data_IF_793907622514
#
_entry.id   IF_793907622514
#
_cell.length_a   1.000
_cell.length_b   1.000
_cell.length_c   1.000
_cell.angle_alpha   90.00
_cell.angle_beta   90.00
_cell.angle_gamma   90.00
#
_symmetry.space_group_name_H-M   'P 1'
#
loop_
_entity.id
_entity.type
_entity.pdbx_description
1 polymer ?
#
# COMPACT_ATOMS: atom_id res chain seq x y z
N UNK A 1 -13.13 11.65 -22.83
CA UNK A 1 -14.31 12.08 -21.82
C UNK A 1 -14.34 11.05 -20.74
N UNK A 2 -14.60 11.65 -19.76
CA UNK A 2 -14.35 10.15 -18.55
C UNK A 2 -15.89 9.66 -18.22
N UNK A 3 -16.52 8.73 -18.78
CA UNK A 3 -17.94 8.48 -18.47
C UNK A 3 -18.89 8.90 -17.64
N UNK A 4 -17.70 8.15 -16.50
CA UNK A 4 -18.52 8.64 -15.16
C UNK A 4 -18.71 10.43 -14.16
N UNK A 5 -17.97 10.95 -15.22
CA UNK A 5 -18.26 12.52 -14.84
C UNK A 5 -19.71 12.70 -15.47
N UNK A 6 -20.34 12.48 -16.43
CA UNK A 6 -21.48 12.87 -17.37
C UNK A 6 -21.90 12.15 -16.31
N UNK A 7 -22.33 11.31 -16.03
CA UNK A 7 -23.66 10.11 -15.03
C UNK A 7 -23.37 10.80 -13.77
N UNK A 8 -22.31 11.83 -13.14
CA UNK A 8 -22.65 12.51 -11.66
C UNK A 8 -22.54 14.09 -12.26
N UNK A 9 -22.96 14.53 -13.27
CA UNK A 9 -23.14 15.83 -13.88
C UNK A 9 -21.88 16.69 -13.05
N UNK A 10 -20.59 16.36 -12.83
CA UNK A 10 -19.55 16.74 -12.70
C UNK A 10 -18.76 17.17 -14.13
N UNK A 11 -19.41 16.82 -15.05
CA UNK A 11 -18.45 17.64 -15.98
C UNK A 11 -17.80 18.85 -16.55
N UNK A 12 -17.69 19.87 -16.15
CA UNK A 12 -17.88 21.17 -16.25
C UNK A 12 -17.02 21.38 -14.60
N UNK A 13 -16.20 20.53 -13.94
CA UNK A 13 -15.42 20.54 -12.53
C UNK A 13 -14.11 20.66 -13.25
N UNK A 14 -13.81 21.76 -13.32
CA UNK A 14 -12.11 22.20 -13.57
C UNK A 14 -11.44 21.52 -12.72
N UNK A 15 -11.54 21.12 -11.48
CA UNK A 15 -10.41 20.42 -10.07
C UNK A 15 -10.26 18.74 -10.79
N UNK A 16 -11.85 18.47 -10.96
CA UNK A 16 -11.68 17.26 -11.39
C UNK A 16 -11.01 16.57 -12.68
N UNK A 17 -11.49 17.65 -14.10
CA UNK A 17 -10.37 18.08 -15.18
C UNK A 17 -9.53 17.81 -14.85
N UNK A 18 -8.83 18.76 -13.99
CA UNK A 18 -7.22 18.74 -13.66
C UNK A 18 -6.40 17.27 -13.23
N UNK A 19 -7.47 16.89 -12.40
CA UNK A 19 -6.73 15.75 -11.33
C UNK A 19 -7.38 14.34 -12.24
N UNK A 20 -7.87 14.27 -13.44
CA UNK A 20 -8.21 12.83 -14.43
C UNK A 20 -6.92 13.77 -15.20
N UNK A 21 -6.18 14.42 -15.81
CA UNK A 21 -5.77 14.62 -16.71
C UNK A 21 -3.91 14.83 -16.12
N UNK A 22 -4.18 14.50 -14.41
CA UNK A 22 -2.60 14.38 -13.70
C UNK A 22 -2.28 12.95 -13.67
N UNK A 23 -0.65 12.90 -14.11
CA UNK A 23 0.29 11.28 -13.99
C UNK A 23 -0.64 10.85 -12.48
N UNK A 24 -0.37 11.47 -11.55
CA UNK A 24 -0.96 10.72 -10.75
C UNK A 24 -2.56 10.10 -10.55
N UNK A 25 -3.06 10.21 -11.35
CA UNK A 25 -4.27 9.85 -11.68
C UNK A 25 -4.13 8.62 -13.03
N UNK A 26 -3.27 8.64 -13.49
CA UNK A 26 -3.26 7.80 -14.57
C UNK A 26 -2.16 6.67 -13.81
N UNK A 27 -1.26 6.62 -12.51
CA UNK A 27 -0.70 5.81 -12.18
C UNK A 27 -1.70 5.25 -10.95
N UNK A 28 -2.82 5.66 -10.31
CA UNK A 28 -3.86 5.35 -9.55
C UNK A 28 -4.71 3.84 -10.84
N UNK A 29 -4.87 4.55 -11.56
CA UNK A 29 -5.63 3.93 -12.50
C UNK A 29 -4.77 2.22 -13.56
N UNK A 30 -3.43 2.66 -13.53
CA UNK A 30 -3.14 1.64 -13.98
C UNK A 30 -2.58 0.69 -13.08
N UNK A 31 -2.27 1.09 -11.46
CA UNK A 31 -2.47 -0.03 -10.22
C UNK A 31 -3.80 -0.58 -9.67
N UNK A 32 -4.56 0.21 -10.39
CA UNK A 32 -6.17 -0.37 -9.21
C UNK A 32 -7.09 -0.60 -10.76
N UNK A 33 -6.88 -0.71 -11.87
CA UNK A 33 -7.97 -1.10 -12.72
C UNK A 33 -7.69 -2.27 -13.02
N UNK A 34 -7.38 -2.96 -12.61
CA UNK A 34 -7.29 -4.80 -13.04
C UNK A 34 -8.39 -5.41 -11.54
N UNK A 35 -8.96 -6.18 -11.99
CA UNK A 35 -9.91 -6.39 -11.13
C UNK A 35 -9.62 -7.35 -10.17
N UNK A 36 -8.19 -8.37 -10.61
CA UNK A 36 -7.83 -9.59 -9.93
C UNK A 36 -6.81 -9.13 -8.95
N UNK A 37 -6.56 -8.26 -7.94
CA UNK A 37 -5.64 -7.56 -7.55
C UNK A 37 -5.35 -7.52 -5.90
N UNK A 38 -4.04 -7.57 -5.13
CA UNK A 38 -4.24 -7.09 -3.81
C UNK A 38 -5.46 -6.31 -3.54
N UNK A 39 -5.99 -6.58 -2.61
CA UNK A 39 -6.98 -5.31 -2.14
C UNK A 39 -6.23 -4.55 -0.74
N UNK A 40 -6.71 -3.45 -1.16
CA UNK A 40 -5.89 -2.77 0.00
C UNK A 40 -6.81 -1.84 0.79
N UNK A 41 -6.52 -0.97 1.52
CA UNK A 41 -7.84 -0.58 2.29
C UNK A 41 -8.46 0.81 1.48
N UNK A 42 -8.38 1.20 0.59
CA UNK A 42 -9.37 1.72 -0.43
C UNK A 42 -10.40 0.79 -1.04
N UNK A 43 -9.54 -0.03 -1.14
CA UNK A 43 -10.93 -1.08 -1.83
C UNK A 43 -11.89 -1.38 -0.93
N UNK A 44 -11.54 -1.37 0.35
CA UNK A 44 -12.39 -1.95 1.91
C UNK A 44 -13.53 -0.81 2.15
N UNK A 45 -12.88 0.26 1.82
CA UNK A 45 -13.80 1.30 2.15
C UNK A 45 -14.47 1.88 1.25
N UNK A 46 -14.25 1.87 -0.43
CA UNK A 46 -14.58 2.04 -1.49
C UNK A 46 -16.44 0.75 -1.32
N UNK A 47 -15.94 -0.53 -1.32
CA UNK A 47 -17.11 -1.46 -1.35
C UNK A 47 -17.78 -1.38 -0.07
N UNK A 48 -17.81 -1.07 1.28
CA UNK A 48 -18.48 -1.58 2.14
C UNK A 48 -18.95 -0.16 3.52
N UNK A 49 -18.30 0.96 2.75
CA UNK A 49 -18.30 2.38 3.82
C UNK A 49 -19.81 2.79 3.97
N UNK A 50 -20.43 2.85 2.99
CA UNK A 50 -22.00 2.92 2.93
C UNK A 50 -22.79 2.56 3.58
N UNK A 51 -22.27 0.91 3.34
CA UNK A 51 -23.11 -0.13 4.14
C UNK A 51 -23.02 0.66 5.53
N UNK A 52 -21.71 0.05 5.86
CA UNK A 52 -21.32 0.48 7.55
C UNK A 52 -22.00 1.47 8.12
N UNK A 53 -21.54 2.67 6.91
CA UNK A 53 -22.22 4.26 7.78
C UNK A 53 -23.59 3.67 7.93
N UNK A 54 -24.82 3.44 7.13
CA UNK A 54 -26.05 3.27 7.59
C UNK A 54 -26.66 2.71 8.30
N UNK A 55 -26.18 1.37 8.83
CA UNK A 55 -25.98 -0.28 9.78
C UNK A 55 -25.88 1.05 11.08
N UNK A 56 -25.01 1.73 11.48
CA UNK A 56 -24.44 2.49 12.28
C UNK A 56 -25.72 4.09 12.78
N UNK A 57 -26.40 4.60 11.78
CA UNK A 57 -26.63 5.64 11.60
C UNK A 57 -27.58 5.60 12.92
N UNK A 58 -27.57 6.49 13.57
CA UNK A 58 -28.32 6.83 14.78
C UNK A 58 -27.62 5.95 16.20
N UNK A 59 -26.70 5.53 16.12
CA UNK A 59 -25.71 4.94 17.30
C UNK A 59 -24.49 5.61 17.31
N UNK A 60 -24.26 7.27 18.22
CA UNK A 60 -23.12 7.47 18.71
C UNK A 60 -22.18 6.75 18.90
N UNK A 61 -22.00 5.88 19.46
CA UNK A 61 -21.08 5.04 20.00
C UNK A 61 -20.15 4.04 19.14
N UNK A 62 -21.24 3.23 18.38
CA UNK A 62 -20.73 2.88 16.78
C UNK A 62 -19.84 3.45 16.21
N UNK A 63 -20.73 4.79 15.72
CA UNK A 63 -19.60 5.98 14.58
C UNK A 63 -18.48 6.52 15.49
N UNK A 64 -18.48 6.44 16.74
CA UNK A 64 -17.03 7.01 17.70
C UNK A 64 -16.09 5.51 17.01
N UNK A 65 -16.54 4.27 17.57
CA UNK A 65 -15.70 3.18 17.42
C UNK A 65 -15.27 3.24 16.38
N UNK A 66 -15.90 3.65 14.68
CA UNK A 66 -15.36 3.33 13.39
C UNK A 66 -14.92 4.09 13.23
N UNK A 67 -14.90 5.78 13.59
CA UNK A 67 -14.22 6.40 13.17
C UNK A 67 -12.29 6.44 13.76
N UNK A 68 -12.49 5.45 14.84
CA UNK A 68 -11.00 5.15 15.80
C UNK A 68 -10.26 4.02 14.98
N UNK A 69 -11.51 3.55 14.70
CA UNK A 69 -10.87 2.24 13.79
C UNK A 69 -10.15 2.70 12.47
N UNK A 70 -10.48 3.34 11.54
CA UNK A 70 -10.25 3.86 10.24
C UNK A 70 -8.98 4.92 10.58
N UNK A 71 -9.28 5.73 11.58
CA UNK A 71 -8.01 6.39 12.11
C UNK A 71 -6.68 5.60 12.57
N UNK A 72 -6.73 4.26 13.03
CA UNK A 72 -5.91 3.52 13.55
C UNK A 72 -5.32 2.58 12.10
N UNK A 73 -6.14 2.27 10.98
CA UNK A 73 -5.58 1.92 10.10
C UNK A 73 -5.60 3.08 9.29
N UNK A 74 -5.63 4.32 8.48
CA UNK A 74 -4.79 5.39 8.15
C UNK A 74 -3.42 5.31 9.18
N UNK A 75 -3.60 5.73 10.14
CA UNK A 75 -2.02 5.85 11.09
C UNK A 75 -0.91 4.93 10.55
N UNK A 76 -1.61 3.42 10.73
CA UNK A 76 -0.58 2.23 10.50
C UNK A 76 -0.28 2.40 8.96
N UNK A 77 -0.67 2.65 8.03
CA UNK A 77 -0.46 2.94 6.49
C UNK A 77 0.51 3.85 6.20
N UNK A 78 0.62 4.66 7.29
CA UNK A 78 1.28 6.26 7.19
C UNK A 78 2.58 5.98 7.58
N UNK A 79 2.60 5.00 8.67
CA UNK A 79 3.17 4.58 9.68
C UNK A 79 3.57 2.90 9.32
N UNK A 80 4.33 2.56 8.19
CA UNK A 80 4.32 1.06 7.87
C UNK A 80 5.35 0.82 9.24
N UNK A 81 5.31 -0.23 9.75
CA UNK A 81 6.60 -1.10 10.56
C UNK A 81 8.02 -1.06 9.98
N UNK A 82 8.77 -0.04 10.33
CA UNK A 82 9.87 -0.45 9.93
C UNK A 82 10.48 -1.79 9.63
N UNK A 83 9.96 -2.31 7.90
CA UNK A 83 10.61 -3.29 7.38
C UNK A 83 11.99 -3.78 7.98
N UNK A 84 12.63 -3.88 8.77
CA UNK A 84 13.94 -4.08 9.17
C UNK A 84 14.77 -3.15 8.37
N UNK A 85 15.16 -2.10 9.17
CA UNK A 85 15.99 -1.20 8.96
C UNK A 85 16.72 -1.98 7.72
N UNK A 86 16.96 -0.93 6.47
CA UNK A 86 17.01 -1.62 5.08
C UNK A 86 18.81 -1.39 5.43
N UNK A 87 18.98 -2.78 5.37
CA UNK A 87 21.20 -2.64 6.08
C UNK A 87 21.56 -2.08 5.17
N UNK A 88 22.00 -1.13 6.36
CA UNK A 88 22.34 0.35 6.01
C UNK A 88 24.04 -0.09 5.21
N UNK A 89 22.88 0.58 3.43
CA UNK A 89 24.41 0.40 2.62
C UNK A 89 25.41 0.72 3.36
N UNK A 90 26.42 0.08 3.30
CA UNK A 90 27.56 0.97 4.06
C UNK A 90 27.67 1.70 2.68
N UNK A 91 27.93 3.09 3.29
CA UNK A 91 28.72 4.50 2.21
C UNK A 91 29.73 3.51 2.22
N UNK A 92 30.25 3.50 0.84
CA UNK A 92 31.41 3.26 0.24
C UNK A 92 32.72 4.01 0.91
N UNK A 93 33.32 3.07 1.52
CA UNK A 93 34.35 4.19 1.77
C UNK A 93 34.77 5.49 0.83
N UNK A 94 35.10 6.32 1.65
CA UNK A 94 35.53 7.55 1.02
C UNK A 94 36.76 7.51 0.20
N UNK A 95 37.00 8.10 -0.93
CA UNK A 95 38.41 7.74 -1.94
C UNK A 95 38.10 6.53 -3.03
N UNK A 96 36.98 5.78 -2.89
CA UNK A 96 36.75 4.51 -3.37
C UNK A 96 37.07 5.42 -5.34
N UNK A 97 36.54 5.80 -5.27
CA UNK A 97 35.94 6.81 -6.79
C UNK A 97 37.92 7.24 -7.27
N UNK A 98 38.91 7.13 -6.69
CA UNK A 98 40.21 7.18 -6.89
C UNK A 98 40.91 6.43 -6.98
N UNK A 99 40.66 5.07 -7.00
CA UNK A 99 41.32 3.97 -6.64
C UNK A 99 41.56 3.25 -8.53
N UNK A 100 42.94 3.60 -8.61
CA UNK A 100 43.06 3.64 -10.35
C UNK A 100 43.41 1.36 -10.24
N UNK A 101 43.36 0.94 -9.23
CA UNK A 101 43.36 -0.61 -9.49
C UNK A 101 42.10 -1.07 -9.40
N UNK A 102 41.14 -1.88 -9.13
CA UNK A 102 39.78 -2.33 -8.83
C UNK A 102 40.95 -3.98 -8.07
N UNK A 103 40.51 -3.93 -6.99
CA UNK A 103 41.02 -4.54 -5.80
C UNK A 103 40.21 -5.80 -6.29
N UNK A 104 40.68 -7.60 -6.04
CA UNK A 104 39.52 -8.00 -6.78
C UNK A 104 38.98 -8.29 -5.62
N UNK A 105 37.72 -9.20 -5.75
CA UNK A 105 36.82 -9.46 -4.31
C UNK A 105 37.43 -10.82 -3.67
N UNK A 106 37.20 -10.16 -2.34
CA UNK A 106 37.74 -11.44 -1.47
C UNK A 106 37.36 -12.52 -1.99
N UNK A 107 38.02 -14.16 -1.44
CA UNK A 107 37.38 -15.50 -1.77
C UNK A 107 36.59 -15.44 -0.71
N UNK A 108 35.25 -15.45 -0.86
CA UNK A 108 34.81 -15.77 0.09
C UNK A 108 34.37 -17.46 1.18
N UNK A 109 34.88 -17.95 2.01
CA UNK A 109 34.99 -18.90 2.51
C UNK A 109 33.39 -19.85 2.70
N UNK A 110 33.16 -20.83 2.22
CA UNK A 110 32.36 -21.70 2.27
C UNK A 110 31.33 -22.06 3.50
N UNK A 111 32.09 -22.42 4.65
CA UNK A 111 32.18 -22.64 5.74
C UNK A 111 31.24 -21.64 6.42
N UNK A 112 31.63 -20.56 6.06
CA UNK A 112 31.15 -18.83 7.09
C UNK A 112 30.25 -18.34 6.19
N UNK A 113 30.13 -18.37 4.81
CA UNK A 113 29.04 -18.18 4.56
C UNK A 113 27.74 -19.00 4.34
N UNK A 114 27.68 -20.32 4.84
CA UNK A 114 26.86 -21.32 5.57
C UNK A 114 26.03 -21.00 7.05
N UNK A 115 27.06 -20.94 7.45
CA UNK A 115 26.80 -20.50 9.03
C UNK A 115 26.06 -19.35 8.82
N UNK A 116 25.97 -18.49 8.27
CA UNK A 116 25.77 -17.07 8.25
C UNK A 116 24.20 -17.26 7.66
N UNK A 117 24.19 -18.09 6.45
CA UNK A 117 22.71 -18.24 6.16
C UNK A 117 22.27 -19.49 7.08
N UNK A 118 22.63 -20.00 7.79
CA UNK A 118 21.71 -21.11 8.91
C UNK A 118 21.56 -20.28 9.80
N UNK A 119 22.62 -19.22 10.11
CA UNK A 119 22.02 -18.48 11.96
C UNK A 119 21.12 -17.18 11.11
N UNK A 120 20.87 -17.02 9.77
CA UNK A 120 19.32 -16.15 9.47
C UNK A 120 18.33 -16.91 9.06
N UNK A 121 18.22 -18.51 8.72
CA UNK A 121 17.23 -19.14 8.49
C UNK A 121 16.80 -19.23 10.10
N UNK A 122 17.65 -19.93 11.08
CA UNK A 122 17.36 -20.14 12.58
C UNK A 122 16.36 -18.58 13.16
N UNK A 123 16.61 -17.88 13.02
CA UNK A 123 16.06 -16.10 13.16
C UNK A 123 14.74 -16.05 12.77
N UNK A 124 14.75 -16.46 11.65
CA UNK A 124 13.69 -16.41 10.44
C UNK A 124 12.33 -17.40 11.12
N UNK A 125 13.28 -19.17 11.35
CA UNK A 125 12.00 -19.76 11.51
C UNK A 125 11.51 -19.63 13.42
N UNK A 126 12.21 -18.32 13.65
CA UNK A 126 11.91 -18.00 15.30
C UNK A 126 10.46 -16.84 15.54
N UNK A 127 11.27 -16.21 14.24
CA UNK A 127 10.21 -14.98 13.69
C UNK A 127 8.64 -14.95 13.79
N UNK A 128 8.00 -14.36 13.98
CA UNK A 128 6.19 -14.42 13.72
C UNK A 128 6.15 -13.98 12.21
N UNK A 129 5.28 -14.95 11.45
CA UNK A 129 5.32 -14.77 9.69
C UNK A 129 5.36 -13.10 9.47
N UNK A 130 6.76 -12.36 9.41
CA UNK A 130 6.62 -11.14 8.55
C UNK A 130 5.93 -11.70 7.07
N UNK A 131 4.93 -10.27 6.79
CA UNK A 131 4.57 -10.12 5.61
C UNK A 131 3.49 -11.56 5.44
N UNK A 132 2.59 -11.29 5.49
CA UNK A 132 1.19 -11.54 5.03
C UNK A 132 1.88 -11.91 3.61
N UNK A 133 1.22 -12.86 2.81
CA UNK A 133 1.24 -13.15 1.54
C UNK A 133 0.39 -12.05 0.85
N UNK A 134 0.77 -11.72 -0.13
CA UNK A 134 -0.04 -10.74 -0.59
C UNK A 134 -1.14 -11.75 -1.43
N UNK A 135 -2.28 -11.75 -0.79
CA UNK A 135 -3.58 -13.21 -1.59
C UNK A 135 -4.19 -12.28 -2.72
N UNK A 136 -4.13 -12.00 -3.94
CA UNK A 136 -4.35 -11.72 -4.71
C UNK A 136 -6.07 -11.71 -4.93
N UNK A 137 -6.96 -11.43 -5.02
CA UNK A 137 -8.38 -11.90 -5.32
C UNK A 137 -9.37 -10.85 -6.22
N UNK A 138 -10.43 -11.24 -6.50
CA UNK A 138 -11.36 -10.18 -7.11
C UNK A 138 -11.91 -8.90 -6.38
N UNK A 139 -11.66 -7.97 -6.53
CA UNK A 139 -12.26 -6.45 -6.15
C UNK A 139 -13.56 -6.26 -5.71
N UNK A 140 -14.27 -6.27 -4.67
CA UNK A 140 -15.10 -5.88 -4.09
C UNK A 140 -15.86 -4.82 -5.26
N UNK A 141 -17.21 -4.72 -5.56
CA UNK A 141 -17.80 -3.94 -6.33
C UNK A 141 -18.22 -2.50 -4.92
N UNK A 142 -17.94 -1.75 -5.19
CA UNK A 142 -18.36 -0.54 -4.75
C UNK A 142 -19.82 -0.05 -5.18
N UNK A 143 -21.09 0.51 -4.04
CA UNK A 143 -22.41 0.83 -4.39
C UNK A 143 -22.14 1.53 -5.57
N UNK A 144 -23.45 1.60 -6.15
CA UNK A 144 -23.87 1.85 -7.53
C UNK A 144 -23.42 3.48 -7.50
N UNK A 145 -23.47 3.99 -8.49
CA UNK A 145 -23.16 5.62 -8.45
C UNK A 145 -23.70 6.07 -8.25
N UNK A 146 -24.83 5.95 -8.22
CA UNK A 146 -26.47 7.11 -7.48
C UNK A 146 -26.50 7.01 -5.94
N UNK A 147 -26.01 6.13 -5.27
CA UNK A 147 -26.32 6.04 -4.01
C UNK A 147 -25.61 6.75 -2.65
N UNK A 148 -24.36 7.85 -3.44
CA UNK A 148 -23.75 8.70 -3.12
C UNK A 148 -23.92 10.15 -2.78
N UNK A 149 -25.19 10.30 -3.50
CA UNK A 149 -25.97 11.59 -3.57
C UNK A 149 -27.13 11.46 -3.44
N UNK A 150 -27.56 11.54 -1.98
CA UNK A 150 -29.11 11.99 -1.89
C UNK A 150 -28.36 12.52 0.07
N UNK A 151 -28.13 13.66 0.26
CA UNK A 151 -28.12 14.62 1.07
C UNK A 151 -28.79 15.86 0.94
#
# INVERSE_FOLDING_TARGET
>A
QAAFLGQRGLTEDDFLTKVLEGMAFAGFVTERGAPYRPIDLFDELVAYEVKRMKAEEGNKQKILRHIKELAEKLYKNENPYPAVTMHKVQRPAEGCHLRLQPKPFPRLDEGTVQWIIDQATAKLQTAPPAVRAEKKCMVPSGPPIGMWGTG
#
